data_IF_667054228896
#
_entry.id   IF_667054228896
#
_cell.length_a   1.000
_cell.length_b   1.000
_cell.length_c   1.000
_cell.angle_alpha   90.00
_cell.angle_beta   90.00
_cell.angle_gamma   90.00
#
_symmetry.space_group_name_H-M   'P 1'
#
loop_
_entity.id
_entity.type
_entity.pdbx_description
1 polymer ?
#
# COMPACT_ATOMS: atom_id res chain seq x y z
N UNK A 1 25.16 7.88 20.06
CA UNK A 1 24.29 7.42 19.69
C UNK A 1 23.45 5.96 19.64
N UNK A 2 23.05 5.27 20.53
CA UNK A 2 22.37 4.46 20.81
C UNK A 2 22.15 3.25 19.97
N UNK A 3 22.75 2.04 19.77
CA UNK A 3 22.25 1.27 18.68
C UNK A 3 20.50 0.98 18.37
N UNK A 4 19.74 1.43 19.22
CA UNK A 4 18.38 1.12 19.51
C UNK A 4 18.09 2.44 18.45
N UNK A 5 18.57 3.19 18.41
CA UNK A 5 17.88 5.05 18.06
C UNK A 5 18.25 4.50 16.59
N UNK A 6 19.03 3.89 15.93
CA UNK A 6 19.43 3.84 14.61
C UNK A 6 19.07 2.47 14.06
N UNK A 7 18.51 1.81 14.90
CA UNK A 7 17.99 0.57 14.12
C UNK A 7 16.36 0.96 14.39
N UNK A 8 15.71 2.17 15.06
CA UNK A 8 14.33 2.83 14.47
C UNK A 8 14.42 3.45 13.09
N UNK A 9 15.11 4.31 13.18
CA UNK A 9 14.93 5.12 12.02
C UNK A 9 15.16 4.27 10.51
N UNK A 10 15.73 2.95 10.88
CA UNK A 10 15.97 2.63 9.32
C UNK A 10 14.41 1.42 9.41
N UNK A 11 13.48 1.39 10.21
CA UNK A 11 12.47 1.17 10.09
C UNK A 11 11.28 1.98 8.85
N UNK A 12 11.29 3.58 9.76
CA UNK A 12 10.32 4.58 8.92
C UNK A 12 10.73 4.22 7.41
N UNK A 13 11.79 3.95 6.74
CA UNK A 13 12.04 3.51 5.14
C UNK A 13 11.60 2.53 4.71
N UNK A 14 10.98 1.62 5.45
CA UNK A 14 10.43 0.51 4.94
C UNK A 14 9.55 0.55 4.34
N UNK A 15 8.22 1.36 4.65
CA UNK A 15 7.41 1.62 3.27
C UNK A 15 7.65 2.05 2.53
N UNK A 16 8.42 2.74 1.60
CA UNK A 16 8.83 3.69 1.10
C UNK A 16 9.85 2.08 0.15
N UNK A 17 10.92 1.42 0.59
CA UNK A 17 11.33 0.72 0.17
C UNK A 17 10.82 -0.85 -0.21
N UNK A 18 9.38 -1.24 0.85
CA UNK A 18 8.40 -1.84 0.16
C UNK A 18 7.80 -1.88 -0.95
N UNK A 19 7.10 0.04 -1.18
CA UNK A 19 6.36 -0.38 -2.35
C UNK A 19 7.39 -0.37 -3.40
N UNK A 20 8.67 0.39 -4.01
CA UNK A 20 9.83 -0.20 -5.02
C UNK A 20 9.80 -1.42 -5.37
N UNK A 21 10.40 -2.30 -3.83
CA UNK A 21 10.63 -3.82 -4.26
C UNK A 21 9.10 -4.40 -4.82
N UNK A 22 8.05 -4.31 -4.49
CA UNK A 22 6.64 -4.76 -4.47
C UNK A 22 6.62 -4.47 -6.04
N UNK A 23 6.43 -3.21 -6.54
CA UNK A 23 6.30 -2.77 -8.12
C UNK A 23 7.94 -3.45 -9.29
N UNK A 24 8.74 -3.38 -8.16
CA UNK A 24 9.34 -3.95 -9.29
C UNK A 24 9.68 -4.98 -9.38
N UNK A 25 9.67 -6.14 -8.06
CA UNK A 25 8.99 -7.55 -8.73
C UNK A 25 8.40 -8.25 -9.22
N UNK A 26 6.30 -7.44 -8.78
CA UNK A 26 5.32 -7.46 -9.59
C UNK A 26 5.87 -6.82 -11.48
N UNK A 27 6.53 -5.92 -11.44
CA UNK A 27 6.61 -5.89 -12.83
C UNK A 27 7.56 -6.55 -13.66
N UNK A 28 8.88 -6.86 -13.14
CA UNK A 28 9.97 -8.31 -13.19
C UNK A 28 8.81 -9.33 -14.15
N UNK A 29 8.17 -10.00 -12.89
CA UNK A 29 7.27 -11.30 -12.99
C UNK A 29 6.15 -10.76 -13.98
N UNK A 30 5.22 -9.93 -13.99
CA UNK A 30 4.29 -9.30 -15.70
C UNK A 30 5.14 -9.57 -17.13
N UNK A 31 6.06 -8.95 -16.94
CA UNK A 31 7.04 -8.84 -18.12
C UNK A 31 7.83 -10.19 -18.70
N UNK A 32 7.99 -11.10 -17.57
CA UNK A 32 8.46 -12.09 -18.27
C UNK A 32 7.32 -13.39 -18.50
N UNK A 33 5.59 -13.06 -18.27
CA UNK A 33 4.73 -14.10 -18.22
C UNK A 33 3.98 -13.85 -19.28
N UNK A 34 3.96 -14.48 -20.15
CA UNK A 34 3.17 -14.76 -21.17
C UNK A 34 2.19 -14.69 -21.66
N UNK A 35 1.20 -13.66 -22.21
CA UNK A 35 -0.25 -13.47 -22.09
C UNK A 35 -0.88 -12.60 -20.97
N UNK A 36 0.20 -12.00 -20.21
CA UNK A 36 0.11 -11.35 -18.92
C UNK A 36 0.06 -9.22 -20.15
N UNK A 37 -1.20 -8.73 -20.04
CA UNK A 37 -0.59 -7.00 -20.21
C UNK A 37 -1.71 -6.34 -19.31
N UNK A 38 -0.20 -5.51 -18.81
CA UNK A 38 -0.49 -4.53 -17.68
C UNK A 38 -1.64 -3.05 -17.86
N UNK A 39 -2.10 -3.05 -18.94
CA UNK A 39 -3.37 -2.51 -19.42
C UNK A 39 -4.69 -3.19 -19.45
N UNK A 40 -4.58 -4.84 -19.35
CA UNK A 40 -5.90 -5.40 -19.13
C UNK A 40 -5.86 -5.79 -18.11
N UNK A 41 -5.18 -6.45 -17.45
CA UNK A 41 -5.09 -6.75 -16.17
C UNK A 41 -4.45 -6.55 -14.97
N UNK A 42 -5.01 -6.15 -13.86
CA UNK A 42 -4.39 -6.21 -12.50
C UNK A 42 -3.59 -6.78 -12.43
N UNK A 43 -2.61 -6.39 -11.11
CA UNK A 43 -1.37 -7.06 -10.47
C UNK A 43 -1.45 -8.40 -10.23
N UNK A 44 -2.45 -8.42 -9.27
CA UNK A 44 -3.32 -9.30 -8.69
C UNK A 44 -3.87 -10.78 -9.36
N UNK A 45 -3.95 -10.29 -10.80
CA UNK A 45 -4.84 -11.07 -11.97
C UNK A 45 -3.37 -12.12 -12.41
N UNK A 46 -1.75 -11.69 -12.11
CA UNK A 46 -0.98 -12.00 -12.41
C UNK A 46 -0.85 -13.45 -12.52
N UNK A 47 -1.67 -13.94 -11.19
CA UNK A 47 -1.62 -15.01 -10.35
C UNK A 47 -2.59 -16.04 -11.31
N UNK A 48 -3.16 -15.84 -12.27
CA UNK A 48 -4.23 -16.64 -13.55
C UNK A 48 -2.95 -17.18 -14.37
N UNK A 49 -1.78 -16.27 -14.46
CA UNK A 49 -0.70 -16.81 -15.27
C UNK A 49 0.41 -17.89 -15.12
N UNK A 50 0.59 -17.65 -13.95
CA UNK A 50 2.09 -18.09 -13.46
C UNK A 50 1.63 -19.97 -12.89
N UNK A 51 3.13 -20.17 -12.91
CA UNK A 51 3.23 -22.20 -12.70
C UNK A 51 3.22 -21.84 -10.80
N UNK A 52 2.93 -22.77 -10.21
CA UNK A 52 3.05 -23.01 -9.21
C UNK A 52 3.67 -22.63 -8.29
N UNK A 53 5.21 -23.01 -8.76
CA UNK A 53 6.40 -21.98 -8.23
C UNK A 53 6.49 -20.93 -7.79
N UNK A 54 6.24 -19.59 -9.23
CA UNK A 54 6.46 -18.09 -9.47
C UNK A 54 5.23 -18.34 -8.93
N UNK A 55 3.85 -18.63 -8.74
CA UNK A 55 2.32 -17.97 -7.84
C UNK A 55 2.96 -18.38 -6.63
N UNK A 56 3.56 -18.84 -5.49
CA UNK A 56 4.17 -18.79 -4.35
C UNK A 56 5.26 -17.47 -3.97
N UNK A 57 5.95 -17.74 -5.01
CA UNK A 57 6.84 -16.19 -5.31
C UNK A 57 5.86 -14.84 -4.97
N UNK A 58 5.05 -15.25 -6.35
CA UNK A 58 4.19 -13.96 -6.63
C UNK A 58 3.63 -13.54 -4.79
N UNK A 59 2.64 -14.66 -4.71
CA UNK A 59 2.05 -14.60 -3.11
C UNK A 59 2.81 -14.22 -1.99
N UNK A 60 4.54 -14.55 -2.04
CA UNK A 60 5.29 -14.06 -1.51
C UNK A 60 5.67 -12.64 -1.27
N UNK A 61 5.66 -11.82 -2.45
CA UNK A 61 5.50 -10.69 -2.54
C UNK A 61 4.77 -8.87 -1.74
N UNK A 62 3.12 -10.06 -1.60
CA UNK A 62 2.06 -9.24 -1.23
C UNK A 62 2.60 -9.31 0.90
N UNK A 63 3.23 -10.36 0.89
CA UNK A 63 3.48 -11.32 2.52
C UNK A 63 4.69 -9.95 2.55
N UNK A 64 5.85 -9.91 1.96
CA UNK A 64 6.69 -9.47 1.84
C UNK A 64 6.67 -7.73 2.30
N UNK A 65 5.91 -7.01 1.03
CA UNK A 65 5.75 -5.86 1.28
C UNK A 65 4.55 -5.36 2.76
N UNK A 66 3.64 -6.50 2.97
CA UNK A 66 2.50 -6.11 4.24
C UNK A 66 3.44 -6.14 5.63
N UNK A 67 4.71 -7.01 5.66
CA UNK A 67 5.61 -6.86 6.56
C UNK A 67 6.87 -6.04 6.85
N UNK A 68 7.16 -5.50 5.88
CA UNK A 68 7.55 -4.10 5.53
C UNK A 68 7.24 -2.80 6.10
N UNK A 69 5.70 -2.64 5.58
CA UNK A 69 4.99 -1.70 6.40
C UNK A 69 4.30 -2.04 7.77
N UNK A 70 4.46 -2.87 8.21
CA UNK A 70 4.19 -3.63 9.31
C UNK A 70 5.17 -2.52 10.22
N UNK A 71 6.47 -2.96 10.20
CA UNK A 71 7.64 -2.02 10.64
C UNK A 71 7.68 -0.79 10.26
N UNK A 72 7.20 -0.56 9.38
CA UNK A 72 6.60 1.60 9.11
C UNK A 72 6.08 1.30 10.49
N UNK A 73 4.49 1.00 10.50
CA UNK A 73 3.24 1.04 11.39
C UNK A 73 3.86 0.86 13.07
N UNK A 74 4.51 -0.10 13.16
CA UNK A 74 5.65 0.24 14.64
C UNK A 74 6.39 1.55 14.47
N UNK A 75 7.14 1.29 14.04
CA UNK A 75 7.77 3.48 13.74
C UNK A 75 7.16 4.23 14.20
N UNK A 76 6.09 3.78 13.26
CA UNK A 76 4.74 5.62 13.82
C UNK A 76 4.33 5.54 14.82
N UNK A 77 4.18 4.17 15.35
CA UNK A 77 3.35 4.41 16.38
C UNK A 77 4.27 4.68 17.86
N UNK A 78 5.29 3.92 17.98
CA UNK A 78 6.33 4.14 18.74
C UNK A 78 6.48 6.04 18.97
N UNK A 79 6.77 6.43 17.60
CA UNK A 79 7.33 7.75 17.79
C UNK A 79 5.80 8.67 17.88
N UNK A 80 4.75 8.30 17.17
CA UNK A 80 3.61 9.31 18.11
C UNK A 80 3.15 9.08 19.66
N UNK A 81 4.05 8.31 20.36
CA UNK A 81 3.31 7.35 21.09
C UNK A 81 1.81 6.70 21.09
N UNK A 82 1.26 6.17 20.06
CA UNK A 82 -0.27 5.75 19.65
C UNK A 82 -0.47 4.49 20.67
N UNK A 83 -1.62 5.09 21.15
CA UNK A 83 -1.95 3.44 21.39
C UNK A 83 -2.58 2.72 20.94
N UNK A 84 -2.99 1.04 20.63
CA UNK A 84 -3.64 0.21 20.05
C UNK A 84 -4.93 0.54 19.50
N UNK A 85 -5.59 1.14 20.71
CA UNK A 85 -6.83 1.26 20.06
C UNK A 85 -7.30 2.74 19.30
N UNK A 86 -6.42 3.52 18.90
CA UNK A 86 -6.39 5.02 18.38
C UNK A 86 -7.41 4.09 16.43
N UNK A 87 -7.36 5.44 16.31
CA UNK A 87 -7.89 5.59 14.72
C UNK A 87 -6.73 5.29 13.90
N UNK A 88 -5.26 5.95 13.78
CA UNK A 88 -4.73 5.80 13.14
C UNK A 88 -3.83 4.57 13.61
N UNK A 89 -4.05 4.06 14.40
CA UNK A 89 -3.36 2.27 14.57
C UNK A 89 -3.85 1.58 13.99
N UNK A 90 -5.42 1.70 14.11
CA UNK A 90 -6.50 0.76 13.43
C UNK A 90 -6.46 0.63 11.83
N UNK A 91 -6.24 1.86 11.71
CA UNK A 91 -6.78 2.36 10.10
C UNK A 91 -5.41 2.33 9.34
N UNK A 92 -4.39 2.30 10.05
CA UNK A 92 -2.94 1.90 9.05
C UNK A 92 -2.77 -0.08 9.51
N UNK A 93 -2.99 -0.55 10.29
CA UNK A 93 -3.24 -1.86 10.44
C UNK A 93 -3.89 -2.83 9.24
N UNK A 94 -5.42 -2.03 9.52
CA UNK A 94 -6.39 -2.80 8.65
C UNK A 94 -6.05 -2.71 7.43
N UNK A 95 -4.99 -1.21 6.34
CA UNK A 95 -4.91 -1.42 5.63
C UNK A 95 -3.56 -2.08 5.10
N UNK A 96 -2.93 -1.96 5.83
CA UNK A 96 -1.77 -3.09 5.93
C UNK A 96 -2.18 -4.33 6.05
N UNK A 97 -2.70 -5.21 6.70
CA UNK A 97 -2.98 -6.21 6.72
C UNK A 97 -4.10 -6.89 5.37
N UNK A 98 -5.04 -6.36 4.78
CA UNK A 98 -5.64 -6.12 3.73
C UNK A 98 -5.20 -6.14 2.42
N UNK A 99 -4.40 -5.49 2.57
CA UNK A 99 -3.14 -5.70 1.15
C UNK A 99 -3.15 -6.73 1.26
N UNK A 100 -2.18 -7.06 1.94
CA UNK A 100 -1.36 -8.34 2.22
C UNK A 100 -2.39 -9.74 1.49
N UNK A 101 -3.74 -9.97 1.55
CA UNK A 101 -4.70 -10.70 1.52
C UNK A 101 -4.63 -10.54 -0.07
N UNK A 102 -4.41 -9.46 -0.90
CA UNK A 102 -4.65 -9.69 -2.41
C UNK A 102 -3.65 -10.68 -2.97
N UNK A 103 -2.73 -11.09 -2.50
CA UNK A 103 -2.24 -12.48 -3.13
C UNK A 103 -2.90 -13.34 -2.84
N UNK A 104 -3.77 -13.56 -2.11
CA UNK A 104 -4.67 -14.76 -1.92
C UNK A 104 -5.89 -15.06 -2.28
N UNK A 105 -6.27 -13.37 -2.70
CA UNK A 105 -7.88 -13.39 -3.35
C UNK A 105 -7.63 -12.63 -4.62
N UNK A 106 -7.01 -12.89 -5.78
CA UNK A 106 -6.89 -12.70 -6.83
C UNK A 106 -8.55 -12.41 -7.64
N UNK A 107 -8.19 -11.19 -8.31
CA UNK A 107 -9.55 -10.70 -8.91
C UNK A 107 -10.24 -11.84 -9.78
N UNK A 108 -8.88 -12.59 -10.92
CA UNK A 108 -9.46 -13.44 -11.27
C UNK A 108 -10.19 -14.89 -11.18
N UNK A 109 -10.39 -14.94 -9.62
CA UNK A 109 -10.53 -16.03 -8.90
C UNK A 109 -11.64 -15.85 -8.29
N UNK A 110 -11.78 -14.91 -7.22
CA UNK A 110 -12.48 -14.19 -6.35
C UNK A 110 -12.76 -12.70 -6.58
N UNK A 111 -13.76 -12.43 -7.38
CA UNK A 111 -14.06 -10.76 -7.40
C UNK A 111 -14.41 -10.12 -6.49
N UNK A 112 -15.73 -10.91 -5.57
CA UNK A 112 -16.43 -10.09 -5.15
C UNK A 112 -15.47 -9.94 -3.47
N UNK A 113 -14.62 -11.31 -3.28
CA UNK A 113 -14.11 -11.01 -2.25
C UNK A 113 -12.51 -9.82 -2.54
N UNK A 114 -12.46 -10.00 -3.34
CA UNK A 114 -11.49 -9.00 -3.64
C UNK A 114 -12.02 -7.42 -4.24
N UNK A 115 -13.23 -7.54 -4.47
CA UNK A 115 -13.68 -5.83 -4.93
C UNK A 115 -13.98 -5.96 -2.53
N UNK A 116 -14.26 -6.37 -1.88
CA UNK A 116 -14.68 -6.10 -0.64
C UNK A 116 -13.05 -5.64 0.17
N UNK A 117 -11.95 -6.86 -0.27
CA UNK A 117 -10.92 -6.32 0.33
C UNK A 117 -10.19 -4.96 -0.21
N UNK A 118 -10.31 -4.62 -1.58
CA UNK A 118 -10.20 -3.16 -2.19
C UNK A 118 -10.62 -2.13 -1.57
N UNK A 119 -12.23 -2.17 -1.05
CA UNK A 119 -12.85 -1.21 -0.41
C UNK A 119 -12.53 -1.09 0.90
N UNK A 120 -12.09 -2.33 1.87
CA UNK A 120 -11.92 -2.14 2.95
C UNK A 120 -10.09 -1.41 2.95
N UNK A 121 -9.27 -2.02 2.03
CA UNK A 121 -8.13 -1.16 2.05
C UNK A 121 -7.71 0.17 1.96
N UNK A 122 -8.52 0.52 0.77
CA UNK A 122 -8.83 1.94 0.33
C UNK A 122 -9.53 3.19 1.56
N UNK A 123 -10.26 2.27 2.25
CA UNK A 123 -10.95 3.05 2.93
C UNK A 123 -10.01 3.48 4.09
N UNK A 124 -9.57 2.46 4.68
CA UNK A 124 -8.72 2.26 5.77
C UNK A 124 -7.22 3.34 5.20
N UNK A 125 -7.21 3.10 4.42
CA UNK A 125 -5.75 3.62 3.82
C UNK A 125 -5.99 5.47 3.70
N UNK A 126 -6.97 6.02 3.31
CA UNK A 126 -7.68 7.06 3.29
C UNK A 126 -7.45 7.24 4.61
N UNK A 127 -8.16 7.00 4.99
CA UNK A 127 -8.46 7.28 6.65
C UNK A 127 -7.27 7.39 7.46
N UNK A 128 -6.34 6.41 7.25
CA UNK A 128 -5.03 6.63 7.64
C UNK A 128 -4.24 8.12 7.61
N UNK A 129 -4.17 8.05 6.31
CA UNK A 129 -3.38 9.22 5.48
C UNK A 129 -4.21 10.65 5.86
N UNK A 130 -4.87 10.07 6.52
CA UNK A 130 -5.59 11.90 6.87
C UNK A 130 -5.23 12.00 8.25
N UNK A 131 -5.42 10.76 8.95
CA UNK A 131 -5.71 11.05 10.45
C UNK A 131 -3.59 11.23 11.03
N UNK A 132 -2.31 10.30 9.77
CA UNK A 132 -1.53 10.21 10.79
C UNK A 132 -0.95 11.70 9.77
N UNK A 133 -1.45 12.73 8.84
CA UNK A 133 -1.30 13.75 8.54
C UNK A 133 -1.60 14.27 9.59
N UNK A 134 -2.74 14.56 10.46
CA UNK A 134 -3.43 15.52 11.71
C UNK A 134 -2.24 15.13 12.82
N UNK A 135 -1.89 14.62 13.32
CA UNK A 135 -0.37 14.02 14.00
C UNK A 135 1.00 15.51 13.83
N UNK A 136 0.96 15.28 12.34
CA UNK A 136 2.15 16.58 12.22
C UNK A 136 1.72 17.68 12.63
N UNK A 137 0.57 18.09 13.03
CA UNK A 137 0.39 19.51 13.87
C UNK A 137 0.79 20.61 12.15
N UNK A 138 0.67 20.01 11.40
CA UNK A 138 0.76 20.95 9.91
C UNK A 138 -0.25 21.17 9.00
N UNK A 139 -0.69 22.48 9.42
CA UNK A 139 -1.75 22.60 7.89
C UNK A 139 -1.48 22.28 6.59
N UNK A 140 -0.89 22.81 6.33
CA UNK A 140 -0.39 22.82 4.85
C UNK A 140 0.30 21.71 4.70
N UNK A 141 0.38 20.48 5.87
CA UNK A 141 0.62 18.94 5.22
C UNK A 141 -1.61 18.23 5.34
N UNK A 142 -1.99 18.89 6.38
CA UNK A 142 -2.90 18.27 6.21
C UNK A 142 -3.75 18.49 5.00
N UNK A 143 -3.81 20.25 4.64
CA UNK A 143 -4.15 20.36 3.19
C UNK A 143 -3.78 19.62 1.98
N UNK A 144 -2.34 19.00 1.68
CA UNK A 144 -1.78 18.73 1.03
C UNK A 144 -2.20 17.00 1.44
N UNK A 145 -2.00 16.67 2.53
CA UNK A 145 -3.12 15.02 2.23
C UNK A 145 -4.48 15.05 1.68
N UNK A 146 -5.45 15.66 1.94
CA UNK A 146 -6.86 15.95 1.03
C UNK A 146 -6.62 16.01 -0.19
N UNK A 147 -5.98 16.69 -0.69
CA UNK A 147 -5.76 17.28 -1.75
C UNK A 147 -5.25 15.54 -2.79
N UNK A 148 -4.35 15.02 -2.09
CA UNK A 148 -4.17 13.49 -2.39
C UNK A 148 -5.22 12.43 -2.17
N UNK A 149 -6.00 12.34 -1.13
CA UNK A 149 -6.93 11.58 -0.67
C UNK A 149 -7.85 11.86 -1.85
N UNK A 150 -8.41 13.38 -2.26
CA UNK A 150 -9.04 13.34 -3.21
C UNK A 150 -8.47 12.91 -4.63
N UNK A 151 -7.52 13.31 -4.94
CA UNK A 151 -7.28 12.28 -6.56
C UNK A 151 -7.32 10.74 -6.04
N UNK A 152 -6.81 10.06 -5.68
CA UNK A 152 -7.23 8.73 -4.87
C UNK A 152 -8.48 8.02 -5.09
N UNK A 153 -9.44 9.59 -4.64
CA UNK A 153 -10.72 9.11 -4.45
C UNK A 153 -11.78 9.43 -5.89
N UNK A 154 -11.26 10.41 -6.57
CA UNK A 154 -11.51 10.39 -8.05
C UNK A 154 -10.89 8.86 -9.03
N UNK A 155 -9.54 8.57 -9.07
CA UNK A 155 -9.11 7.58 -9.37
C UNK A 155 -9.99 6.25 -9.15
N UNK A 156 -10.38 6.08 -7.74
CA UNK A 156 -10.74 4.46 -7.05
C UNK A 156 -12.67 4.73 -7.53
N UNK A 157 -13.11 6.03 -8.13
CA UNK A 157 -14.41 5.90 -8.24
C UNK A 157 -14.54 5.50 -9.75
N UNK A 158 -13.35 6.19 -10.50
CA UNK A 158 -13.32 6.18 -11.57
C UNK A 158 -12.97 4.06 -12.39
N UNK A 159 -11.92 3.92 -10.96
CA UNK A 159 -12.42 2.52 -11.23
C UNK A 159 -14.05 1.50 -10.92
N UNK A 160 -14.62 1.78 -9.79
CA UNK A 160 -15.57 1.11 -9.36
C UNK A 160 -16.69 1.60 -10.73
N UNK A 161 -17.27 2.38 -11.43
CA UNK A 161 -17.69 2.68 -11.96
C UNK A 161 -17.58 2.63 -13.36
N UNK A 162 -16.33 2.77 -14.00
CA UNK A 162 -15.97 2.05 -15.32
C UNK A 162 -14.87 0.97 -15.79
N UNK A 163 -14.60 0.56 -15.10
CA UNK A 163 -13.91 -1.01 -15.16
C UNK A 163 -12.33 -0.78 -16.21
N UNK A 164 -11.81 0.21 -15.71
CA UNK A 164 -10.89 0.35 -16.08
C UNK A 164 -9.40 -0.01 -15.00
N UNK A 165 -9.64 -0.59 -14.17
CA UNK A 165 -8.68 -1.22 -13.33
C UNK A 165 -8.27 -2.04 -13.95
N UNK A 166 -6.62 -1.67 -14.10
CA UNK A 166 -6.01 -2.31 -14.44
C UNK A 166 -4.47 -2.65 -13.62
N UNK A 167 -2.93 -3.03 -14.03
CA UNK A 167 -1.86 -3.07 -13.68
C UNK A 167 -1.17 -1.54 -13.87
N UNK A 168 -2.17 -0.47 -14.41
CA UNK A 168 -1.21 0.56 -14.56
C UNK A 168 -2.01 1.59 -13.91
N UNK A 169 -3.01 1.20 -13.80
CA UNK A 169 -3.94 1.87 -12.38
C UNK A 169 -3.79 2.02 -11.16
N UNK A 170 -3.62 0.74 -10.54
CA UNK A 170 -2.71 0.06 -9.84
C UNK A 170 -1.40 0.34 -9.31
N UNK A 171 -0.44 0.89 -10.19
CA UNK A 171 0.46 1.41 -10.24
C UNK A 171 0.48 2.99 -9.92
N UNK A 172 -0.30 3.65 -10.45
CA UNK A 172 -0.44 4.98 -10.01
C UNK A 172 -1.15 4.90 -8.69
N UNK A 173 -1.52 4.06 -8.31
CA UNK A 173 -2.34 4.67 -6.83
C UNK A 173 -1.04 4.05 -5.84
N UNK A 174 0.00 3.40 -6.00
CA UNK A 174 0.86 2.62 -5.33
C UNK A 174 1.88 4.22 -5.66
N UNK A 175 2.00 4.89 -6.78
CA UNK A 175 3.33 6.05 -6.35
C UNK A 175 2.27 6.91 -5.80
N UNK A 176 1.24 7.43 -5.95
CA UNK A 176 0.24 8.52 -5.34
C UNK A 176 0.56 8.38 -3.44
N UNK A 177 0.64 6.94 -2.98
CA UNK A 177 1.23 6.25 -1.78
C UNK A 177 2.22 6.87 -1.48
N UNK A 178 3.38 6.49 -2.04
CA UNK A 178 4.78 6.61 -2.29
C UNK A 178 5.52 7.78 -2.23
N UNK A 179 4.46 8.44 -3.12
CA UNK A 179 4.96 10.05 -2.66
C UNK A 179 4.71 10.70 -1.61
N UNK A 180 3.26 10.65 -1.16
CA UNK A 180 2.95 11.08 0.15
C UNK A 180 3.89 10.42 1.51
N UNK A 181 3.96 9.09 1.18
CA UNK A 181 4.65 8.67 2.30
C UNK A 181 6.15 9.12 2.33
N UNK A 182 6.95 9.63 1.14
CA UNK A 182 8.08 10.19 0.49
C UNK A 182 8.01 11.72 1.91
N UNK A 183 6.99 12.56 1.48
CA UNK A 183 6.76 13.93 2.30
C UNK A 183 6.89 13.51 3.50
N UNK A 184 6.21 12.67 4.43
CA UNK A 184 5.26 12.24 5.32
C UNK A 184 6.71 11.84 6.34
N UNK A 185 7.87 10.73 6.14
CA UNK A 185 8.80 10.56 6.18
C UNK A 185 9.68 11.13 6.59
N UNK A 186 10.03 11.86 5.34
CA UNK A 186 11.39 12.64 5.05
C UNK A 186 10.95 14.26 5.79
N UNK A 187 9.50 14.52 6.45
CA UNK A 187 9.84 15.91 6.97
C UNK A 187 9.10 16.11 8.17
N UNK A 188 8.70 15.30 8.89
CA UNK A 188 7.65 14.81 10.18
C UNK A 188 7.99 14.09 11.18
N UNK A 189 8.26 12.70 11.02
CA UNK A 189 8.76 11.87 12.00
C UNK A 189 10.50 12.14 11.87
N UNK A 190 10.56 12.65 12.68
CA UNK A 190 12.23 12.96 12.81
C UNK A 190 12.66 12.89 14.47
#
# INVERSE_FOLDING_TARGET
MNESQNRLSIFKYNAILSILFFLSSTFYMGIKTTNYNFSDYTISSLSKFLDPKNLSIFNSLFFIKSFLDLSFAYYVFKFYNLRLKTIPVITLLIAILSFGLFGFFPNSRFPLIHLIIFLITFVSWISSQYTLAKLTNSENFVHFSKVIILVESIFANLFLFFNYFNAISETIFCLLIFFWLTIFIGRYPK
#
